data_IF_575379475872
#
_entry.id   IF_575379475872
#
_cell.length_a   1.000
_cell.length_b   1.000
_cell.length_c   1.000
_cell.angle_alpha   90.00
_cell.angle_beta   90.00
_cell.angle_gamma   90.00
#
_symmetry.space_group_name_H-M   'P 1'
#
loop_
_entity.id
_entity.type
_entity.pdbx_description
1 polymer ?
#
# COMPACT_ATOMS: atom_id res chain seq x y z
N UNK A 1 -34.99 15.11 -16.85
CA UNK A 1 -34.28 14.63 -15.78
C UNK A 1 -32.46 15.07 -15.76
N UNK A 2 -32.29 15.89 -15.47
CA UNK A 2 -31.37 16.92 -15.34
C UNK A 2 -29.90 15.56 -15.09
N UNK A 3 -29.27 15.19 -15.73
CA UNK A 3 -28.04 14.25 -15.08
C UNK A 3 -26.85 15.19 -14.62
N UNK A 4 -26.79 15.71 -13.94
CA UNK A 4 -26.01 16.69 -13.16
C UNK A 4 -24.90 15.74 -12.75
N UNK A 5 -23.45 15.48 -14.06
CA UNK A 5 -22.31 15.08 -14.10
C UNK A 5 -21.92 15.57 -12.65
N UNK A 6 -22.03 15.51 -11.76
CA UNK A 6 -21.15 15.54 -10.33
C UNK A 6 -19.56 15.13 -11.16
N UNK A 7 -18.79 15.86 -11.43
CA UNK A 7 -17.15 15.68 -11.88
C UNK A 7 -16.78 15.48 -10.55
N UNK A 8 -16.57 14.66 -10.45
CA UNK A 8 -15.71 13.62 -9.18
C UNK A 8 -14.68 13.99 -9.50
N UNK A 9 -13.91 14.72 -8.22
CA UNK A 9 -12.27 15.04 -8.09
C UNK A 9 -11.47 14.36 -7.64
N UNK A 10 -9.99 14.03 -8.22
CA UNK A 10 -8.64 13.81 -7.07
C UNK A 10 -8.91 14.36 -5.87
N UNK A 11 -9.16 14.14 -4.77
CA UNK A 11 -8.83 14.54 -3.66
C UNK A 11 -7.29 14.16 -3.33
N UNK A 12 -6.99 14.95 -2.21
CA UNK A 12 -5.33 14.72 -1.67
C UNK A 12 -5.29 13.36 -1.00
N UNK A 13 -6.76 12.96 -0.55
CA UNK A 13 -6.46 11.45 0.30
C UNK A 13 -6.43 10.38 -0.79
N UNK A 14 -6.72 10.55 -2.23
CA UNK A 14 -6.41 9.45 -3.29
C UNK A 14 -5.11 9.81 -3.73
N UNK A 15 -4.67 10.72 -3.21
CA UNK A 15 -2.92 11.17 -4.06
C UNK A 15 -1.82 10.34 -2.95
N UNK A 16 -2.31 10.76 -1.66
CA UNK A 16 -1.60 10.41 -0.76
C UNK A 16 -1.66 8.59 -0.56
N UNK A 17 -2.95 8.19 -0.57
CA UNK A 17 -2.59 6.38 -0.81
C UNK A 17 -2.15 6.00 -1.35
N UNK A 18 -2.15 6.55 -2.76
CA UNK A 18 -1.63 6.21 -3.77
C UNK A 18 0.06 6.12 -3.61
N UNK A 19 0.81 7.10 -3.28
CA UNK A 19 2.20 7.34 -2.68
C UNK A 19 2.30 6.82 -1.99
N UNK A 20 1.65 6.35 -0.75
CA UNK A 20 2.01 5.33 0.21
C UNK A 20 2.24 3.86 -0.24
N UNK A 21 1.21 3.53 -0.99
CA UNK A 21 1.05 2.18 -1.73
C UNK A 21 2.30 1.93 -2.69
N UNK A 22 2.41 3.12 -3.45
CA UNK A 22 3.93 2.94 -4.19
C UNK A 22 5.33 2.97 -3.42
N UNK A 23 5.42 3.93 -2.54
CA UNK A 23 6.49 3.50 -1.66
C UNK A 23 6.57 2.20 -0.87
N UNK A 24 5.75 1.66 -0.33
CA UNK A 24 5.62 0.22 0.14
C UNK A 24 6.20 -0.51 -0.64
N UNK A 25 5.90 -0.72 -1.65
CA UNK A 25 5.93 -1.48 -2.73
C UNK A 25 7.66 -0.97 -3.40
N UNK A 26 7.79 -0.08 -3.21
CA UNK A 26 9.24 0.47 -3.92
C UNK A 26 10.21 -0.35 -2.16
N UNK A 27 9.87 -0.19 -1.35
CA UNK A 27 10.54 -0.52 0.39
C UNK A 27 10.66 -2.40 -0.26
N UNK A 28 9.58 -3.12 -0.54
CA UNK A 28 9.16 -4.32 -0.47
C UNK A 28 10.47 -4.85 -1.77
N UNK A 29 10.80 -4.00 -2.43
CA UNK A 29 12.13 -4.34 -3.36
C UNK A 29 13.57 -4.11 -2.83
N UNK A 30 13.20 -3.14 -2.13
CA UNK A 30 14.52 -2.69 -1.56
C UNK A 30 15.26 -3.72 0.00
N UNK A 31 14.09 -4.59 -0.06
CA UNK A 31 14.17 -5.23 1.63
C UNK A 31 15.87 -6.00 1.06
N UNK A 32 15.68 -6.98 -0.36
CA UNK A 32 16.57 -7.78 -0.41
C UNK A 32 18.34 -7.15 -0.82
N UNK A 33 18.47 -6.08 -1.64
CA UNK A 33 19.52 -5.35 -2.18
C UNK A 33 19.94 -4.44 -0.56
N UNK A 34 19.20 -4.36 0.49
CA UNK A 34 19.58 -3.39 1.80
C UNK A 34 20.09 -4.46 2.67
N UNK A 35 19.34 -6.03 3.01
CA UNK A 35 20.09 -6.75 3.66
C UNK A 35 21.08 -7.61 3.35
N UNK A 36 21.46 -7.57 1.86
CA UNK A 36 22.81 -8.15 1.45
C UNK A 36 24.25 -7.27 1.29
N UNK A 37 23.23 -5.41 1.45
CA UNK A 37 24.66 -5.01 2.01
C UNK A 37 24.61 -4.35 3.02
N UNK A 38 23.74 -4.24 4.29
CA UNK A 38 23.94 -2.94 5.38
C UNK A 38 23.71 -4.15 6.49
N UNK A 39 23.66 -5.47 6.06
CA UNK A 39 23.38 -5.99 7.62
C UNK A 39 21.52 -6.47 7.78
N UNK A 40 21.38 -7.25 8.55
CA UNK A 40 20.03 -7.78 9.15
C UNK A 40 19.54 -6.76 9.93
N UNK A 41 20.04 -5.61 10.87
CA UNK A 41 19.56 -4.32 11.42
C UNK A 41 18.75 -3.73 10.48
N UNK A 42 19.29 -3.26 9.44
CA UNK A 42 18.72 -2.55 8.32
C UNK A 42 17.69 -2.85 8.24
N UNK A 43 17.53 -4.41 7.49
CA UNK A 43 16.84 -5.09 6.85
C UNK A 43 15.71 -5.49 8.02
N UNK A 44 15.72 -5.32 9.36
CA UNK A 44 14.48 -5.43 9.98
C UNK A 44 13.77 -3.79 10.45
N UNK A 45 14.76 -2.61 10.27
CA UNK A 45 13.87 -1.29 10.02
C UNK A 45 13.12 -1.26 8.81
N UNK A 46 13.73 -1.89 7.63
CA UNK A 46 12.57 -1.61 6.24
C UNK A 46 11.27 -2.50 6.32
N UNK A 47 11.96 -3.74 7.07
CA UNK A 47 10.36 -4.48 7.46
C UNK A 47 9.24 -3.73 7.81
N UNK A 48 10.14 -2.95 9.20
CA UNK A 48 8.71 -2.21 10.06
C UNK A 48 8.22 -1.01 9.25
N UNK A 49 8.85 -0.47 8.73
CA UNK A 49 8.81 0.49 7.32
C UNK A 49 7.63 -0.04 6.58
N UNK A 50 7.58 -1.07 6.18
CA UNK A 50 6.93 -1.93 5.31
C UNK A 50 4.93 -2.38 5.58
N UNK A 51 5.52 -2.53 7.11
CA UNK A 51 4.36 -3.29 7.65
C UNK A 51 3.53 -2.03 7.94
N UNK A 52 3.74 -0.88 8.90
CA UNK A 52 3.30 0.39 8.79
C UNK A 52 2.76 0.91 7.83
N UNK A 53 3.38 0.98 6.58
CA UNK A 53 3.23 1.66 5.35
C UNK A 53 1.74 0.60 4.49
N UNK A 54 1.53 -0.57 5.02
CA UNK A 54 0.79 -1.76 4.44
C UNK A 54 -0.21 -1.24 5.40
N UNK A 55 -0.22 -1.14 6.63
CA UNK A 55 -1.53 -0.63 7.00
C UNK A 55 -1.80 0.73 6.99
N UNK A 56 -1.08 1.64 7.21
CA UNK A 56 -1.63 2.89 6.52
C UNK A 56 -2.77 2.66 5.17
N UNK A 57 -1.66 2.34 4.11
CA UNK A 57 -2.36 2.34 2.97
C UNK A 57 -3.67 1.07 2.65
N UNK A 58 -4.12 0.25 3.65
CA UNK A 58 -5.04 -0.44 4.44
C UNK A 58 -6.20 0.59 5.16
N UNK A 59 -6.14 1.55 6.03
CA UNK A 59 -6.91 2.19 6.35
C UNK A 59 -7.28 3.51 5.29
N UNK A 60 -6.15 4.14 4.69
CA UNK A 60 -6.51 4.99 3.53
C UNK A 60 -7.48 4.55 2.55
N UNK A 61 -7.11 3.07 2.01
CA UNK A 61 -8.47 2.63 1.20
C UNK A 61 -9.14 2.31 1.42
N UNK A 62 -10.07 2.51 3.17
CA UNK A 62 -11.20 2.19 3.57
C UNK A 62 -11.67 3.61 3.34
N UNK A 63 -11.15 4.95 3.83
CA UNK A 63 -11.57 5.59 3.73
C UNK A 63 -11.87 6.32 2.71
N UNK A 64 -10.82 6.30 1.70
CA UNK A 64 -11.39 6.59 0.07
C UNK A 64 -12.54 6.03 -0.01
N UNK A 65 -12.60 4.50 -0.10
CA UNK A 65 -13.82 3.76 -0.67
C UNK A 65 -14.98 4.15 -0.04
N UNK A 66 -14.95 4.77 1.13
CA UNK A 66 -16.61 5.50 2.04
C UNK A 66 -16.94 6.45 1.27
N UNK A 67 -15.85 7.52 0.58
CA UNK A 67 -15.77 8.96 0.47
C UNK A 67 -16.81 8.63 -1.32
N UNK A 68 -18.03 9.47 -0.95
CA UNK A 68 -18.61 9.09 -2.40
C UNK A 68 -18.49 10.07 -3.87
N UNK A 69 -18.04 11.17 -3.13
CA UNK A 69 -17.32 11.98 -4.08
C UNK A 69 -15.95 11.88 -4.72
N UNK A 70 -15.17 10.52 -4.43
CA UNK A 70 -13.97 10.54 -4.94
C UNK A 70 -14.05 9.80 -6.57
N UNK A 71 -13.03 10.15 -7.43
CA UNK A 71 -12.98 9.33 -8.41
C UNK A 71 -12.44 7.74 -8.14
N UNK A 72 -13.18 7.02 -8.26
CA UNK A 72 -12.92 5.91 -7.47
C UNK A 72 -11.97 4.93 -8.30
N UNK A 73 -11.45 5.28 -9.85
CA UNK A 73 -10.83 4.82 -10.77
C UNK A 73 -9.31 5.09 -10.24
N UNK A 74 -8.97 6.13 -9.46
CA UNK A 74 -7.98 6.50 -9.48
C UNK A 74 -7.28 5.77 -7.96
N UNK A 75 -8.62 5.11 -6.96
CA UNK A 75 -8.23 4.51 -5.80
C UNK A 75 -8.25 3.35 -6.22
N UNK A 76 -8.10 3.10 -7.58
CA UNK A 76 -7.64 1.49 -7.65
C UNK A 76 -6.81 1.11 -7.99
N UNK A 77 -6.33 1.65 -8.30
CA UNK A 77 -4.72 1.67 -8.71
C UNK A 77 -3.73 1.12 -7.53
N UNK A 78 -4.13 2.74 -6.42
CA UNK A 78 -3.43 2.40 -5.18
C UNK A 78 -3.81 0.68 -4.85
N UNK A 79 -5.00 0.62 -4.80
CA UNK A 79 -5.71 -0.41 -3.67
C UNK A 79 -4.95 -1.99 -4.55
N UNK A 80 -4.84 -1.61 -5.63
CA UNK A 80 -4.38 -3.09 -6.18
C UNK A 80 -2.91 -3.32 -6.12
N UNK A 81 -1.93 -1.79 -5.93
CA UNK A 81 -0.58 -2.39 -5.16
C UNK A 81 -0.71 -2.02 -3.87
N UNK A 82 -1.84 -2.19 -3.01
CA UNK A 82 -1.92 -2.44 -1.24
C UNK A 82 -2.43 -3.63 -1.10
N UNK A 83 -3.14 -4.36 -2.17
CA UNK A 83 -3.49 -6.01 -2.15
C UNK A 83 -2.20 -6.25 -2.38
N UNK A 84 -1.60 -6.02 -3.26
CA UNK A 84 -0.29 -6.98 -3.73
C UNK A 84 1.00 -6.94 -2.70
N UNK A 85 1.09 -5.73 -1.76
CA UNK A 85 1.82 -5.41 -0.83
C UNK A 85 1.30 -6.59 0.19
N UNK A 86 -0.09 -6.64 0.53
CA UNK A 86 -0.23 -7.25 1.93
C UNK A 86 -0.54 -8.85 1.34
N UNK A 87 -0.53 -8.93 0.04
CA UNK A 87 -0.05 -10.54 -0.61
C UNK A 87 1.37 -11.43 -0.12
N UNK A 88 2.31 -10.47 -0.61
CA UNK A 88 3.70 -10.55 -0.98
C UNK A 88 4.12 -10.67 1.19
N UNK A 89 3.25 -9.64 1.69
CA UNK A 89 3.45 -9.96 3.91
C UNK A 89 2.84 -11.25 4.04
N UNK A 90 1.72 -11.65 3.50
CA UNK A 90 0.96 -12.65 3.96
C UNK A 90 1.86 -13.59 3.55
N UNK A 91 2.32 -13.83 2.50
CA UNK A 91 3.41 -15.06 1.64
C UNK A 91 4.50 -15.50 3.08
N UNK A 92 5.13 -14.11 3.04
CA UNK A 92 6.42 -14.12 4.01
C UNK A 92 6.16 -14.52 5.64
N UNK A 93 4.63 -14.33 5.85
CA UNK A 93 4.23 -14.94 7.08
C UNK A 93 3.94 -16.45 7.33
N UNK A 94 3.12 -17.31 6.38
CA UNK A 94 3.19 -18.17 5.33
C UNK A 94 4.20 -19.16 5.65
N UNK A 95 5.62 -18.60 5.13
CA UNK A 95 6.65 -19.51 4.84
C UNK A 95 6.98 -19.46 5.92
N UNK A 96 7.46 -18.56 7.01
CA UNK A 96 7.70 -18.11 8.47
C UNK A 96 7.71 -18.77 9.37
N UNK A 97 6.09 -18.95 9.14
CA UNK A 97 5.19 -20.23 10.03
C UNK A 97 5.29 -21.68 9.76
N UNK A 98 5.69 -22.13 8.36
CA UNK A 98 5.90 -23.68 7.54
C UNK A 98 7.06 -23.55 8.08
N UNK A 99 8.01 -22.98 8.55
CA UNK A 99 9.81 -23.20 8.07
C UNK A 99 9.97 -23.23 9.77
N UNK A 100 9.11 -22.78 10.74
CA UNK A 100 9.20 -23.33 12.66
C UNK A 100 8.69 -24.24 13.15
#
# INVERSE_FOLDING_TARGET
MFYTYRSKRTTWRTVLFNIISVLTTFAMFLIDPVSSRSGESAALSIMFVILAGCVLSILFAFVVYRTSDEKKGWATIGLLFTLFNASVIAYFIWIGISLV
#
